data_IF_910492735339
#
_entry.id   IF_910492735339
#
_cell.length_a   1.000
_cell.length_b   1.000
_cell.length_c   1.000
_cell.angle_alpha   90.00
_cell.angle_beta   90.00
_cell.angle_gamma   90.00
#
_symmetry.space_group_name_H-M   'P 1'
#
loop_
_entity.id
_entity.type
_entity.pdbx_description
1 polymer ?
#
# COMPACT_ATOMS: atom_id res chain seq x y z
N UNK A 1 25.64 -2.74 7.93
CA UNK A 1 25.20 -4.58 7.50
C UNK A 1 24.67 -4.33 6.96
N UNK A 2 24.51 -5.91 6.23
CA UNK A 2 22.95 -6.10 5.38
C UNK A 2 22.25 -7.03 6.04
N UNK A 3 20.96 -6.82 6.08
CA UNK A 3 20.02 -7.40 6.91
C UNK A 3 19.07 -8.06 5.68
N UNK A 4 19.18 -9.06 6.08
CA UNK A 4 18.03 -10.12 5.30
C UNK A 4 16.74 -10.30 5.76
N UNK A 5 15.77 -9.89 5.19
CA UNK A 5 14.39 -9.85 5.78
C UNK A 5 13.74 -11.20 4.77
N UNK A 6 12.87 -11.91 5.80
CA UNK A 6 11.42 -12.54 4.93
C UNK A 6 10.44 -12.45 5.61
N UNK A 7 9.42 -12.17 5.04
CA UNK A 7 7.85 -12.10 4.97
C UNK A 7 6.88 -13.17 4.29
N UNK A 8 6.39 -13.93 5.32
CA UNK A 8 5.83 -15.21 4.78
C UNK A 8 4.34 -14.82 3.43
N UNK A 9 4.00 -13.35 3.55
CA UNK A 9 3.13 -13.23 3.27
C UNK A 9 3.69 -11.86 2.46
N UNK A 10 3.02 -11.17 1.15
CA UNK A 10 3.77 -10.40 0.56
C UNK A 10 3.60 -9.33 0.92
N UNK A 11 4.49 -8.55 1.80
CA UNK A 11 4.27 -6.65 2.44
C UNK A 11 5.04 -5.63 1.44
N UNK A 12 4.48 -4.74 1.16
CA UNK A 12 5.52 -3.76 0.87
C UNK A 12 7.20 -3.33 1.32
N UNK A 13 7.75 -2.77 -0.02
CA UNK A 13 8.76 -2.60 0.78
C UNK A 13 8.88 -1.36 1.79
N UNK A 14 8.16 -0.13 1.92
CA UNK A 14 8.11 0.55 2.76
C UNK A 14 8.08 1.01 3.88
N UNK A 15 6.70 -0.68 4.28
CA UNK A 15 6.56 -0.74 5.32
C UNK A 15 7.42 -1.67 6.44
N UNK A 16 8.43 -2.12 5.21
CA UNK A 16 9.90 -3.10 5.81
C UNK A 16 11.03 -2.18 6.16
N UNK A 17 11.09 -0.99 5.15
CA UNK A 17 11.64 -0.03 6.12
C UNK A 17 11.77 0.62 6.79
N UNK A 18 9.84 1.16 7.70
CA UNK A 18 9.66 1.73 8.50
C UNK A 18 9.92 1.07 9.80
N UNK A 19 10.06 -0.27 9.54
CA UNK A 19 9.74 -1.25 10.71
C UNK A 19 11.55 -1.31 10.91
N UNK A 20 12.28 -1.37 10.11
CA UNK A 20 13.87 -1.29 10.25
C UNK A 20 13.91 -0.06 10.77
N UNK A 21 13.30 1.30 10.29
CA UNK A 21 14.01 2.37 10.83
C UNK A 21 13.23 2.92 12.04
N UNK A 22 13.18 2.07 13.15
CA UNK A 22 13.16 1.84 14.87
C UNK A 22 14.25 1.67 15.31
N UNK A 23 14.67 0.83 14.35
CA UNK A 23 15.97 0.08 15.33
C UNK A 23 17.10 0.52 14.88
N UNK A 24 17.52 0.82 13.15
CA UNK A 24 18.32 0.72 12.37
C UNK A 24 18.23 2.03 11.48
N UNK A 25 19.29 2.46 11.29
CA UNK A 25 19.40 3.63 9.72
C UNK A 25 19.69 3.07 8.51
N UNK A 26 18.48 2.72 7.78
CA UNK A 26 18.44 1.89 6.35
C UNK A 26 19.12 2.95 5.08
N UNK A 27 20.12 2.16 4.56
CA UNK A 27 21.43 3.06 3.75
C UNK A 27 21.03 3.21 2.18
N UNK A 28 20.11 1.71 2.09
CA UNK A 28 20.35 1.66 0.94
C UNK A 28 18.32 0.80 0.88
N UNK A 29 18.38 1.28 -0.77
CA UNK A 29 16.85 0.69 -1.02
C UNK A 29 16.63 -0.98 -1.28
N UNK A 30 15.94 -1.63 -1.24
CA UNK A 30 15.54 -3.39 -1.27
C UNK A 30 15.67 -3.91 -2.28
N UNK A 31 17.04 -4.67 -1.86
CA UNK A 31 17.16 -5.45 -3.12
C UNK A 31 16.68 -7.18 -2.83
N UNK A 32 16.43 -7.69 -4.03
CA UNK A 32 15.25 -8.91 -3.88
C UNK A 32 16.29 -9.69 -4.11
N UNK A 33 16.70 -10.88 -3.14
CA UNK A 33 17.34 -12.05 -3.68
C UNK A 33 16.25 -13.18 -4.77
N UNK A 34 16.94 -13.40 -5.65
CA UNK A 34 16.68 -14.22 -6.27
C UNK A 34 17.47 -15.57 -6.28
N UNK A 35 16.90 -16.89 -7.07
CA UNK A 35 17.52 -18.16 -6.57
C UNK A 35 18.64 -18.71 -7.86
N UNK A 36 19.33 -19.53 -7.99
CA UNK A 36 19.99 -19.68 -9.13
C UNK A 36 18.85 -19.85 -10.89
N UNK A 37 17.99 -19.47 -10.72
CA UNK A 37 16.93 -19.81 -11.90
C UNK A 37 16.34 -17.81 -12.43
N UNK A 38 16.63 -17.31 -11.08
CA UNK A 38 16.03 -15.93 -11.40
C UNK A 38 15.01 -15.57 -11.11
N UNK A 39 14.35 -16.53 -10.24
CA UNK A 39 13.46 -16.89 -9.29
C UNK A 39 13.33 -15.72 -7.97
N UNK A 40 12.46 -15.12 -7.55
CA UNK A 40 12.44 -13.97 -6.24
C UNK A 40 12.34 -15.52 -4.85
N UNK A 41 13.23 -15.42 -3.87
CA UNK A 41 13.03 -16.60 -2.90
C UNK A 41 12.27 -15.89 -1.81
N UNK A 42 11.41 -14.68 -2.22
CA UNK A 42 10.77 -14.30 -0.77
C UNK A 42 11.15 -13.19 -0.11
N UNK A 43 13.05 -13.54 -0.51
CA UNK A 43 14.22 -12.66 0.42
C UNK A 43 14.28 -11.46 0.33
N UNK A 44 14.36 -10.15 0.87
CA UNK A 44 15.04 -9.11 0.95
C UNK A 44 15.72 -8.75 1.32
N UNK A 45 16.80 -8.04 0.59
CA UNK A 45 18.37 -7.30 1.12
C UNK A 45 18.18 -6.01 1.59
N UNK A 46 18.57 -5.30 2.82
CA UNK A 46 18.66 -3.89 3.08
C UNK A 46 20.05 -3.70 3.53
N UNK A 47 20.76 -3.00 3.30
CA UNK A 47 22.46 -2.02 4.16
C UNK A 47 21.58 -1.05 5.06
N UNK A 48 22.48 -1.31 6.03
CA UNK A 48 22.07 -0.31 7.25
C UNK A 48 23.18 0.10 8.42
N UNK A 49 22.64 0.24 8.82
CA UNK A 49 24.05 1.04 10.08
C UNK A 49 23.13 1.16 11.54
N UNK A 50 23.72 -0.05 12.26
CA UNK A 50 23.38 0.12 13.19
C UNK A 50 23.70 1.60 14.15
N UNK A 51 22.54 1.49 15.17
CA UNK A 51 22.46 2.71 16.47
C UNK A 51 23.14 2.07 17.40
N UNK A 52 23.93 3.16 18.20
CA UNK A 52 24.45 2.82 19.41
C UNK A 52 23.39 2.34 20.63
N UNK A 53 23.63 2.00 21.63
CA UNK A 53 22.58 1.42 22.21
C UNK A 53 23.58 0.79 23.57
N UNK A 54 23.86 1.46 24.66
CA UNK A 54 24.87 1.69 26.17
C UNK A 54 24.62 0.51 26.42
N UNK A 55 22.83 -0.11 26.55
CA UNK A 55 22.39 -1.22 27.64
C UNK A 55 22.21 -2.61 27.00
N UNK A 56 22.95 -2.63 25.47
CA UNK A 56 22.88 -3.60 24.77
C UNK A 56 24.44 -4.09 24.80
N UNK A 57 24.62 -5.61 24.74
CA UNK A 57 25.79 -6.87 25.27
C UNK A 57 26.91 -6.00 24.53
N UNK A 58 26.53 -6.14 22.79
CA UNK A 58 27.61 -5.05 22.04
C UNK A 58 27.81 -3.38 21.79
N UNK A 59 26.99 -2.77 22.28
CA UNK A 59 26.56 -1.35 22.53
C UNK A 59 25.53 -0.87 20.89
N UNK A 60 25.39 -1.89 20.61
CA UNK A 60 24.37 -1.61 19.47
C UNK A 60 22.82 -1.69 19.86
N UNK A 61 22.17 -1.00 18.90
CA UNK A 61 20.75 -1.05 18.86
C UNK A 61 20.42 -2.13 17.80
N UNK A 62 19.70 -3.75 17.94
CA UNK A 62 19.46 -4.44 16.84
C UNK A 62 17.91 -4.48 16.81
N UNK A 63 17.64 -4.86 15.83
CA UNK A 63 16.18 -5.14 15.09
C UNK A 63 15.82 -6.27 15.64
N UNK A 64 14.70 -6.87 16.21
CA UNK A 64 14.29 -8.21 16.67
C UNK A 64 14.37 -9.17 15.42
N UNK A 65 14.57 -10.61 15.43
CA UNK A 65 15.14 -11.58 14.68
C UNK A 65 13.61 -12.33 14.17
N UNK A 66 12.74 -12.00 15.03
CA UNK A 66 10.61 -12.34 14.73
C UNK A 66 10.91 -11.16 14.97
N UNK A 67 9.83 -10.66 13.79
CA UNK A 67 8.33 -9.46 13.65
C UNK A 67 7.20 -10.19 13.00
N UNK A 68 6.06 -9.25 13.35
CA UNK A 68 4.94 -9.38 12.27
C UNK A 68 4.28 -7.95 12.19
N UNK A 69 3.28 -7.74 10.98
CA UNK A 69 2.70 -6.71 10.24
C UNK A 69 1.75 -7.56 10.55
N UNK A 70 0.98 -7.33 11.90
CA UNK A 70 -0.29 -7.91 12.49
C UNK A 70 -1.02 -9.08 12.26
N UNK A 71 -1.31 -10.04 11.20
CA UNK A 71 -0.70 -11.08 11.28
C UNK A 71 0.03 -12.12 10.39
N UNK A 72 1.09 -11.11 9.73
CA UNK A 72 1.53 -11.27 8.76
C UNK A 72 3.29 -11.36 9.46
N UNK A 73 3.61 -12.56 9.72
CA UNK A 73 4.83 -13.06 10.58
C UNK A 73 6.07 -12.60 9.47
N UNK A 74 7.26 -12.18 10.19
CA UNK A 74 8.33 -12.15 9.39
C UNK A 74 9.28 -12.79 10.10
N UNK A 75 10.90 -12.71 9.53
CA UNK A 75 11.69 -13.03 9.96
C UNK A 75 13.33 -12.41 9.34
N UNK A 76 14.15 -12.19 10.54
CA UNK A 76 15.50 -11.21 9.40
C UNK A 76 16.53 -12.00 10.54
N UNK A 77 17.89 -11.89 9.80
CA UNK A 77 19.03 -12.38 10.27
C UNK A 77 20.02 -11.65 9.40
N UNK A 78 21.31 -10.83 9.93
CA UNK A 78 22.54 -10.53 9.60
C UNK A 78 24.00 -11.25 10.29
N UNK A 79 24.86 -10.70 9.54
CA UNK A 79 26.04 -11.12 10.13
C UNK A 79 26.39 -10.79 11.33
N UNK A 80 26.17 -11.49 12.72
CA UNK A 80 26.93 -10.75 13.82
C UNK A 80 25.67 -10.55 14.85
N UNK A 81 24.65 -10.76 14.36
CA UNK A 81 23.10 -10.96 15.28
C UNK A 81 23.32 -11.18 16.51
N UNK A 82 23.23 -10.73 17.42
CA UNK A 82 23.17 -11.69 18.61
C UNK A 82 22.08 -12.26 18.69
N UNK A 83 22.04 -13.45 19.85
CA UNK A 83 20.96 -14.43 20.10
C UNK A 83 20.37 -13.40 21.87
N UNK A 84 18.78 -13.48 20.69
CA UNK A 84 17.92 -12.32 21.94
C UNK A 84 16.78 -13.00 22.12
N UNK A 85 16.71 -13.88 23.30
CA UNK A 85 15.41 -13.87 23.77
C UNK A 85 14.11 -13.26 23.07
N UNK A 86 13.44 -14.30 22.61
CA UNK A 86 12.06 -13.47 21.34
C UNK A 86 10.97 -12.90 22.21
N UNK A 87 11.09 -13.46 23.97
CA UNK A 87 9.59 -12.12 24.42
C UNK A 87 10.34 -10.83 24.75
N UNK A 88 11.69 -10.86 25.70
CA UNK A 88 12.00 -9.82 25.66
C UNK A 88 13.04 -8.67 25.12
N UNK A 89 13.75 -9.38 24.08
CA UNK A 89 15.02 -9.24 22.91
C UNK A 89 16.25 -8.86 23.70
N UNK A 90 16.36 -9.41 25.16
CA UNK A 90 17.89 -9.74 25.91
C UNK A 90 18.76 -10.78 25.45
N UNK A 91 19.79 -10.89 25.50
CA UNK A 91 20.90 -11.39 25.02
C UNK A 91 21.22 -12.65 26.16
N UNK A 92 20.75 -12.41 27.70
CA UNK A 92 21.05 -13.17 29.18
C UNK A 92 20.62 -14.46 28.74
N UNK A 93 19.78 -14.54 28.29
CA UNK A 93 18.65 -15.84 28.42
C UNK A 93 17.47 -15.92 27.37
N UNK A 94 16.73 -17.30 27.55
CA UNK A 94 16.07 -18.01 26.21
C UNK A 94 14.90 -17.59 26.68
N UNK A 95 14.42 -17.84 25.68
CA UNK A 95 12.64 -17.67 25.93
C UNK A 95 11.84 -18.11 27.13
N UNK A 96 11.99 -19.48 27.23
CA UNK A 96 11.77 -20.30 28.24
C UNK A 96 12.53 -19.89 29.74
N UNK A 97 13.20 -19.21 29.94
CA UNK A 97 14.02 -18.61 31.10
C UNK A 97 13.29 -17.26 31.16
N UNK A 98 12.45 -16.81 30.63
CA UNK A 98 12.15 -15.02 30.20
C UNK A 98 11.17 -14.89 31.39
N UNK A 99 11.24 -14.61 32.10
CA UNK A 99 10.60 -13.84 33.23
C UNK A 99 9.63 -12.75 32.57
N UNK A 100 10.79 -11.61 31.83
CA UNK A 100 10.25 -10.11 31.56
C UNK A 100 8.72 -10.73 30.64
N UNK A 101 7.69 -9.79 30.32
CA UNK A 101 6.54 -10.10 29.36
C UNK A 101 7.25 -9.13 28.87
N UNK A 102 6.31 -9.02 27.23
CA UNK A 102 6.42 -8.29 26.73
C UNK A 102 5.14 -7.43 26.23
N UNK A 103 4.54 -6.51 26.07
CA UNK A 103 3.00 -6.02 25.61
C UNK A 103 2.77 -6.51 24.54
N UNK A 104 2.05 -6.74 23.53
CA UNK A 104 1.65 -7.15 22.37
C UNK A 104 1.25 -5.69 21.85
N UNK A 105 0.77 -4.43 22.25
CA UNK A 105 0.29 -3.56 22.35
C UNK A 105 1.67 -2.41 21.48
N UNK A 106 2.08 -2.18 22.93
CA UNK A 106 3.35 -0.96 23.01
C UNK A 106 4.94 -1.00 22.82
N UNK A 107 5.04 -2.57 23.00
CA UNK A 107 6.22 -3.25 22.73
C UNK A 107 7.03 -3.32 24.01
N UNK A 108 6.43 -2.64 25.25
CA UNK A 108 7.29 -2.20 26.23
C UNK A 108 7.39 -3.77 27.21
N UNK A 109 8.47 -3.73 28.45
CA UNK A 109 8.22 -4.80 29.61
C UNK A 109 7.46 -4.56 30.32
N UNK A 110 6.91 -5.60 31.22
CA UNK A 110 6.55 -5.76 33.02
C UNK A 110 4.77 -5.26 32.58
N UNK A 111 4.38 -5.80 31.82
CA UNK A 111 2.94 -5.57 31.73
C UNK A 111 2.23 -6.19 30.25
N UNK A 112 1.14 -6.81 30.53
CA UNK A 112 -0.08 -7.40 29.30
C UNK A 112 -0.72 -6.70 28.82
N UNK A 113 -1.07 -6.85 27.32
CA UNK A 113 -2.15 -6.21 26.26
C UNK A 113 -3.19 -5.62 27.11
N UNK A 114 -3.65 -6.29 27.88
CA UNK A 114 -4.87 -6.06 28.70
C UNK A 114 -5.27 -5.04 29.40
N UNK A 115 -3.52 -4.44 30.18
CA UNK A 115 -2.79 -4.11 31.12
C UNK A 115 -2.17 -2.26 30.41
N UNK A 116 -2.25 -2.22 29.65
CA UNK A 116 -1.60 -1.22 28.71
C UNK A 116 -2.52 0.45 28.92
N UNK A 117 -1.72 1.07 29.05
CA UNK A 117 -2.06 2.31 29.49
C UNK A 117 -2.13 3.12 27.76
N UNK A 118 -1.22 2.91 27.52
CA UNK A 118 -1.23 3.22 25.56
C UNK A 118 -2.07 3.12 24.68
N UNK A 119 -2.52 3.77 23.99
CA UNK A 119 -3.86 3.61 22.73
C UNK A 119 -3.29 2.18 21.76
N UNK A 120 -4.06 2.14 20.84
CA UNK A 120 -3.80 1.33 19.87
C UNK A 120 -2.66 1.53 19.04
N UNK A 121 -1.39 1.06 18.73
CA UNK A 121 -0.22 1.28 18.47
C UNK A 121 -0.86 0.68 16.99
N UNK A 122 0.45 1.37 16.22
CA UNK A 122 0.58 0.74 14.61
C UNK A 122 1.67 -0.06 14.93
N UNK A 123 0.88 -0.81 14.16
CA UNK A 123 2.04 -2.16 14.13
C UNK A 123 3.63 -2.29 13.06
N UNK A 124 3.46 -1.30 12.32
CA UNK A 124 4.17 -0.39 11.09
C UNK A 124 5.18 0.76 11.25
N UNK A 125 4.11 1.58 11.98
CA UNK A 125 5.12 2.81 12.28
C UNK A 125 6.02 2.45 13.87
N UNK A 126 5.03 2.37 15.22
CA UNK A 126 4.65 1.79 16.00
C UNK A 126 4.68 3.38 17.01
N UNK A 127 3.66 4.04 16.44
CA UNK A 127 3.36 4.99 16.89
C UNK A 127 1.87 5.10 17.49
N UNK A 128 1.40 5.57 18.91
CA UNK A 128 0.25 5.94 18.98
C UNK A 128 -0.81 6.70 18.55
N UNK A 129 -2.16 6.02 18.23
CA UNK A 129 -3.13 6.90 17.45
C UNK A 129 -3.91 6.65 16.32
N UNK A 130 -2.73 5.91 15.31
CA UNK A 130 -3.36 5.08 13.72
C UNK A 130 -2.86 3.46 13.91
N UNK A 131 -3.70 3.07 15.20
CA UNK A 131 -3.34 1.38 14.43
C UNK A 131 -3.84 1.17 12.58
N UNK A 132 -2.91 0.22 12.17
CA UNK A 132 -3.30 0.07 10.73
C UNK A 132 -4.21 -1.16 10.36
N UNK A 133 -5.53 -0.30 10.17
CA UNK A 133 -6.63 -1.26 10.31
C UNK A 133 -7.06 -1.83 9.23
N UNK A 134 -6.86 -3.40 9.89
CA UNK A 134 -7.38 -4.14 8.06
C UNK A 134 -9.13 -3.98 8.45
N UNK A 135 -9.63 -3.69 7.57
CA UNK A 135 -10.99 -3.18 7.20
C UNK A 135 -11.41 -3.78 5.77
N UNK A 136 -13.09 -4.14 5.81
CA UNK A 136 -13.78 -4.29 4.49
C UNK A 136 -14.09 -3.24 3.82
N UNK A 137 -12.99 -3.25 2.79
CA UNK A 137 -13.79 -1.80 1.79
C UNK A 137 -14.53 -2.17 0.24
N UNK A 138 -15.77 -1.80 0.29
CA UNK A 138 -16.41 -2.07 -0.86
C UNK A 138 -16.50 -1.04 -1.74
N UNK A 139 -15.88 -1.26 -3.10
CA UNK A 139 -16.10 -0.14 -4.76
C UNK A 139 -17.15 -1.04 -4.96
N UNK A 140 -18.24 -0.16 -5.46
CA UNK A 140 -19.23 0.02 -6.82
C UNK A 140 -19.01 1.37 -7.39
N UNK A 141 -18.82 0.40 -8.82
CA UNK A 141 -18.31 1.19 -9.96
C UNK A 141 -19.69 1.34 -11.32
N UNK A 142 -19.99 2.21 -11.47
CA UNK A 142 -21.33 2.72 -12.24
C UNK A 142 -21.05 1.93 -13.93
N UNK A 143 -19.65 1.39 -13.61
CA UNK A 143 -19.65 0.75 -15.14
C UNK A 143 -19.33 -0.06 -14.66
N UNK A 144 -20.02 -1.42 -15.23
CA UNK A 144 -19.85 -2.22 -14.12
C UNK A 144 -18.43 -3.34 -15.03
N UNK A 145 -17.73 -2.86 -16.76
CA UNK A 145 -16.99 -3.57 -17.10
C UNK A 145 -15.85 -2.66 -17.04
N UNK A 146 -15.73 -1.81 -15.54
CA UNK A 146 -14.35 -1.52 -15.41
C UNK A 146 -13.68 -3.02 -14.92
N UNK A 147 -12.29 -3.11 -15.06
CA UNK A 147 -11.58 -4.59 -14.86
C UNK A 147 -11.06 -4.33 -13.39
N UNK A 148 -11.37 -5.08 -12.84
CA UNK A 148 -10.33 -5.48 -11.30
C UNK A 148 -8.95 -4.60 -11.02
N UNK A 149 -8.30 -4.99 -11.93
CA UNK A 149 -6.87 -4.60 -12.07
C UNK A 149 -6.87 -3.49 -12.16
N UNK A 150 -7.59 -2.78 -12.76
CA UNK A 150 -7.81 -1.08 -12.49
C UNK A 150 -7.87 -0.38 -11.33
N UNK A 151 -9.12 -0.98 -10.85
CA UNK A 151 -9.36 -0.82 -9.41
C UNK A 151 -8.94 -0.85 -8.51
N UNK A 152 -7.93 -1.97 -8.45
CA UNK A 152 -6.75 -2.36 -7.53
C UNK A 152 -5.52 -1.49 -7.77
N UNK A 153 -5.12 -0.53 -9.32
CA UNK A 153 -4.28 0.02 -9.47
C UNK A 153 -4.78 1.34 -9.17
N UNK A 154 -5.84 2.27 -8.88
CA UNK A 154 -6.51 2.98 -8.03
C UNK A 154 -6.27 2.87 -6.92
N UNK A 155 -7.07 1.29 -6.24
CA UNK A 155 -6.92 1.95 -4.74
C UNK A 155 -5.77 1.80 -4.13
N UNK A 156 -4.38 1.62 -5.01
CA UNK A 156 -3.12 1.52 -4.40
C UNK A 156 -2.38 2.67 -4.33
N UNK A 157 -3.29 3.76 -4.21
CA UNK A 157 -3.12 4.83 -4.10
C UNK A 157 -3.06 5.20 -2.47
N UNK A 158 -4.03 4.74 -1.90
CA UNK A 158 -4.57 4.96 -0.24
C UNK A 158 -4.51 3.36 0.21
N UNK A 159 -4.70 2.84 0.17
CA UNK A 159 -4.60 1.65 0.77
C UNK A 159 -4.04 -0.09 0.30
N UNK A 160 -3.87 -0.99 1.34
CA UNK A 160 -3.11 -2.24 0.52
C UNK A 160 -4.09 -3.27 0.83
N UNK A 161 -4.38 -3.35 -0.29
CA UNK A 161 -5.48 -4.87 -1.09
C UNK A 161 -4.46 -6.10 -0.36
N UNK A 162 -5.42 -6.47 0.02
CA UNK A 162 -5.39 -7.62 0.65
C UNK A 162 -6.05 -8.86 0.10
N UNK A 163 -4.97 -9.31 -1.17
CA UNK A 163 -5.84 -10.59 -1.93
C UNK A 163 -6.89 -10.21 -3.22
N UNK A 164 -7.26 -11.00 -3.91
CA UNK A 164 -8.65 -10.62 -4.31
C UNK A 164 -9.55 -9.90 -4.29
N UNK A 165 -10.68 -9.03 -5.17
CA UNK A 165 -12.17 -8.63 -4.50
C UNK A 165 -13.06 -9.54 -4.89
N UNK A 166 -13.58 -9.97 -3.84
CA UNK A 166 -15.06 -10.53 -3.90
C UNK A 166 -16.04 -9.56 -4.45
N UNK A 167 -16.74 -10.68 -5.55
CA UNK A 167 -17.67 -10.21 -6.11
C UNK A 167 -19.12 -10.01 -5.06
N UNK A 168 -19.82 -9.50 -4.66
CA UNK A 168 -20.92 -8.97 -3.83
C UNK A 168 -21.65 -9.63 -4.99
N UNK A 169 -22.92 -10.70 -4.26
CA UNK A 169 -23.91 -11.49 -5.01
C UNK A 169 -25.30 -10.90 -4.38
N UNK A 170 -26.43 -11.04 -4.60
CA UNK A 170 -27.35 -10.79 -4.53
C UNK A 170 -28.06 -12.17 -3.76
N UNK A 171 -29.36 -12.35 -3.05
CA UNK A 171 -30.12 -13.30 -2.77
C UNK A 171 -29.94 -14.23 -3.93
N UNK A 172 -30.27 -14.10 -4.69
CA UNK A 172 -30.83 -14.90 -6.63
C UNK A 172 -29.43 -15.11 -7.13
N UNK A 173 -28.36 -15.27 -6.30
CA UNK A 173 -26.77 -14.82 -7.16
C UNK A 173 -26.82 -14.59 -8.18
N UNK A 174 -27.48 -13.27 -8.64
CA UNK A 174 -27.19 -11.96 -9.58
C UNK A 174 -25.65 -11.32 -8.83
N UNK A 175 -24.95 -10.75 -9.61
CA UNK A 175 -23.41 -9.85 -8.99
C UNK A 175 -24.16 -8.54 -9.30
N UNK A 176 -23.96 -7.73 -8.03
CA UNK A 176 -24.77 -6.48 -7.39
C UNK A 176 -24.25 -5.21 -8.20
N UNK A 177 -22.83 -5.96 -8.91
CA UNK A 177 -21.72 -4.85 -9.86
C UNK A 177 -20.83 -4.07 -8.40
N UNK A 178 -21.02 -4.54 -7.16
CA UNK A 178 -20.30 -4.30 -6.34
C UNK A 178 -18.92 -5.28 -5.72
N UNK A 179 -17.72 -4.77 -5.60
CA UNK A 179 -16.61 -5.42 -5.35
C UNK A 179 -15.89 -5.37 -3.64
N UNK A 180 -16.13 -6.35 -3.18
CA UNK A 180 -15.41 -6.34 -1.72
C UNK A 180 -14.41 -6.82 -1.34
N UNK A 181 -13.22 -5.52 -1.02
CA UNK A 181 -11.84 -6.05 -0.78
C UNK A 181 -11.24 -5.82 0.68
N UNK A 182 -10.69 -7.12 0.93
CA UNK A 182 -9.80 -7.02 2.41
C UNK A 182 -8.58 -5.49 1.98
N UNK A 183 -8.58 -4.58 3.12
CA UNK A 183 -7.56 -4.07 2.84
C UNK A 183 -7.17 -3.57 4.21
N UNK A 184 -5.59 -2.86 4.44
CA UNK A 184 -4.90 -2.50 5.42
C UNK A 184 -4.43 -0.73 5.06
N UNK A 185 -5.24 0.13 5.74
CA UNK A 185 -5.33 1.78 5.73
C UNK A 185 -3.80 1.55 6.05
N UNK A 186 -2.94 3.36 5.39
CA UNK A 186 -2.12 3.50 5.08
C UNK A 186 -2.25 4.50 6.49
N UNK A 187 -1.21 4.65 7.08
CA UNK A 187 -0.61 6.21 7.75
C UNK A 187 -0.64 7.39 7.17
N UNK A 188 -1.41 8.46 7.56
CA UNK A 188 -1.48 10.00 7.16
C UNK A 188 -1.46 10.85 8.19
N UNK A 189 -0.32 11.46 8.18
CA UNK A 189 0.05 12.33 9.64
C UNK A 189 -1.35 13.03 9.25
N UNK A 190 -1.85 13.94 8.29
CA UNK A 190 -2.63 14.76 8.59
C UNK A 190 -4.02 14.99 8.56
N UNK A 191 -4.22 13.55 8.29
CA UNK A 191 -5.47 12.84 8.35
C UNK A 191 -6.04 12.97 10.32
N UNK A 192 -7.08 13.81 11.09
CA UNK A 192 -7.47 13.94 12.18
C UNK A 192 -6.96 12.03 13.12
N UNK A 193 -7.50 11.22 12.31
CA UNK A 193 -7.48 9.84 12.61
C UNK A 193 -6.17 9.31 12.52
N UNK A 194 -5.11 9.35 11.82
CA UNK A 194 -4.14 9.18 11.23
C UNK A 194 -3.96 8.58 9.74
N UNK A 195 -4.84 8.15 9.61
CA UNK A 195 -5.23 7.49 8.44
C UNK A 195 -5.53 7.64 6.74
N UNK A 196 -4.63 7.15 6.19
CA UNK A 196 -5.46 7.67 4.94
C UNK A 196 -5.99 6.63 4.31
N UNK A 197 -7.03 8.10 3.89
CA UNK A 197 -8.63 7.38 3.72
C UNK A 197 -8.42 7.03 2.03
N UNK A 198 -9.44 6.36 1.48
CA UNK A 198 -9.90 6.22 0.05
C UNK A 198 -10.68 7.24 -0.36
N UNK A 199 -10.93 8.00 -1.25
CA UNK A 199 -11.87 9.10 -1.46
C UNK A 199 -13.17 8.12 -1.70
N UNK A 200 -14.17 9.05 -0.63
CA UNK A 200 -15.36 8.48 -0.96
C UNK A 200 -16.66 8.03 -2.43
N UNK A 201 -15.82 9.07 -3.24
CA UNK A 201 -16.17 9.15 -4.77
C UNK A 201 -14.96 9.01 -5.63
N UNK A 202 -14.50 7.99 -6.69
CA UNK A 202 -13.66 7.69 -7.30
C UNK A 202 -14.15 7.78 -8.66
N UNK A 203 -13.13 8.02 -9.38
CA UNK A 203 -13.04 8.14 -11.00
C UNK A 203 -11.85 7.54 -11.58
N UNK A 204 -12.12 6.71 -12.25
CA UNK A 204 -11.22 5.87 -12.66
C UNK A 204 -10.97 5.89 -14.48
N UNK A 205 -10.54 7.29 -15.39
CA UNK A 205 -10.33 7.06 -16.55
C UNK A 205 -12.30 7.84 -16.46
N UNK A 206 -12.49 7.81 -17.11
CA UNK A 206 -14.07 8.37 -17.53
C UNK A 206 -15.17 7.32 -16.27
N UNK A 207 -14.65 6.31 -15.88
CA UNK A 207 -15.90 5.66 -15.17
C UNK A 207 -15.83 6.24 -13.37
N UNK A 208 -17.16 6.35 -12.99
CA UNK A 208 -17.43 7.12 -11.75
C UNK A 208 -17.51 5.82 -11.06
N UNK A 209 -17.38 5.91 -9.98
CA UNK A 209 -17.73 4.48 -9.06
C UNK A 209 -17.77 5.89 -7.24
N UNK A 210 -18.44 4.67 -6.59
CA UNK A 210 -17.85 5.01 -4.99
C UNK A 210 -17.47 3.63 -3.81
N UNK A 211 -16.69 4.20 -3.12
CA UNK A 211 -15.57 3.54 -1.97
C UNK A 211 -16.62 3.67 -0.65
N UNK A 212 -16.82 2.36 -0.17
CA UNK A 212 -17.48 2.92 1.15
C UNK A 212 -16.91 1.82 2.34
N UNK A 213 -16.87 1.68 3.62
CA UNK A 213 -16.39 1.28 4.54
C UNK A 213 -16.74 1.92 5.65
N UNK A 214 -16.38 1.20 6.95
CA UNK A 214 -17.18 1.63 8.44
C UNK A 214 -16.42 2.32 8.49
N UNK A 215 -16.57 3.44 9.83
CA UNK A 215 -15.92 4.82 9.81
C UNK A 215 -15.46 5.17 8.77
N UNK A 216 -15.99 5.36 7.73
CA UNK A 216 -15.38 6.33 6.42
C UNK A 216 -15.73 7.68 6.74
N UNK A 217 -14.49 8.85 6.91
CA UNK A 217 -15.03 9.91 7.47
C UNK A 217 -15.88 10.75 6.65
N UNK A 218 -17.04 11.46 7.08
CA UNK A 218 -17.67 12.41 6.44
C UNK A 218 -17.27 13.50 5.86
N UNK A 219 -17.38 13.60 4.77
CA UNK A 219 -16.56 14.03 3.83
C UNK A 219 -16.80 15.07 2.75
N UNK A 220 -17.02 16.02 1.70
CA UNK A 220 -17.78 16.18 0.62
C UNK A 220 -17.23 15.66 -0.87
N UNK A 221 -18.52 14.31 -0.98
CA UNK A 221 -17.72 13.79 -1.85
C UNK A 221 -17.59 14.31 -3.34
N UNK A 222 -17.65 15.58 -3.47
CA UNK A 222 -16.80 16.82 -4.71
C UNK A 222 -15.60 16.97 -4.55
N UNK A 223 -15.28 17.59 -3.02
CA UNK A 223 -13.96 18.18 -2.70
C UNK A 223 -12.76 17.55 -1.98
N UNK A 224 -13.70 16.37 -1.04
CA UNK A 224 -12.81 15.93 -0.20
C UNK A 224 -12.86 16.19 1.31
N UNK A 225 -13.52 17.82 1.28
CA UNK A 225 -12.85 18.20 2.89
C UNK A 225 -14.36 18.25 3.76
N UNK A 226 -14.54 18.33 4.88
CA UNK A 226 -15.22 18.28 5.95
C UNK A 226 -16.26 19.06 5.98
N UNK A 227 -17.37 18.95 6.48
CA UNK A 227 -17.99 20.30 6.85
C UNK A 227 -19.52 20.91 5.81
N UNK A 228 -19.18 20.14 5.01
CA UNK A 228 -20.19 20.42 3.78
C UNK A 228 -20.90 19.40 2.54
N UNK A 229 -21.62 19.27 2.02
CA UNK A 229 -21.95 18.05 1.32
C UNK A 229 -21.90 18.78 0.01
N UNK A 230 -22.43 17.72 -1.42
CA UNK A 230 -22.04 18.12 -2.70
C UNK A 230 -22.73 19.25 -3.18
N UNK A 231 -23.59 19.82 -2.35
CA UNK A 231 -24.87 20.45 -2.97
C UNK A 231 -24.22 21.61 -2.29
N UNK A 232 -23.85 21.85 -1.31
CA UNK A 232 -23.14 23.01 -0.42
C UNK A 232 -21.55 23.28 -0.64
N UNK A 233 -21.27 22.80 -1.79
CA UNK A 233 -20.14 22.60 -2.12
C UNK A 233 -19.51 23.54 -3.74
N UNK A 234 -18.99 24.27 -3.27
CA UNK A 234 -18.46 25.70 -4.03
C UNK A 234 -16.87 25.16 -4.35
N UNK A 235 -16.03 24.68 -3.77
CA UNK A 235 -14.79 24.35 -4.44
C UNK A 235 -14.85 23.39 -5.51
N UNK A 236 -13.97 24.30 -6.59
CA UNK A 236 -13.62 23.31 -7.63
C UNK A 236 -11.99 22.27 -7.53
N UNK A 237 -12.67 21.29 -8.25
CA UNK A 237 -11.17 20.07 -8.21
C UNK A 237 -11.00 20.36 -9.69
N UNK A 238 -9.47 20.50 -9.41
CA UNK A 238 -9.03 20.51 -10.60
C UNK A 238 -8.60 18.98 -11.45
N UNK A 239 -8.97 18.38 -12.51
CA UNK A 239 -9.31 17.17 -13.65
C UNK A 239 -7.46 16.78 -13.33
N UNK A 240 -7.03 17.77 -13.62
CA UNK A 240 -5.41 17.77 -13.67
C UNK A 240 -4.54 17.06 -13.00
N UNK A 241 -4.77 17.57 -11.76
CA UNK A 241 -3.98 17.52 -10.12
C UNK A 241 -4.68 16.50 -9.36
N UNK A 242 -5.70 16.90 -9.22
CA UNK A 242 -6.23 16.32 -8.32
C UNK A 242 -6.87 17.46 -7.09
N UNK A 243 -6.43 18.61 -7.26
CA UNK A 243 -5.78 19.26 -6.04
C UNK A 243 -7.27 20.52 -5.80
N UNK A 244 -7.54 21.13 -4.98
CA UNK A 244 -8.72 21.72 -4.54
C UNK A 244 -8.86 23.24 -4.72
N UNK A 245 -9.40 23.96 -5.30
CA UNK A 245 -9.45 25.90 -4.91
C UNK A 245 -8.77 25.96 -6.63
N UNK A 246 -8.71 25.88 -7.44
CA UNK A 246 -8.19 25.70 -8.90
C UNK A 246 -8.58 25.10 -10.06
N UNK A 247 -9.14 25.73 -11.11
CA UNK A 247 -9.66 25.26 -12.60
C UNK A 247 -8.01 24.62 -13.35
N UNK A 248 -8.09 23.52 -14.20
CA UNK A 248 -7.42 23.25 -14.63
C UNK A 248 -6.52 23.56 -15.76
N UNK A 249 -6.94 25.11 -15.95
CA UNK A 249 -6.73 26.08 -16.96
C UNK A 249 -5.82 27.23 -16.32
N UNK A 250 -5.79 26.96 -14.82
CA UNK A 250 -5.19 27.58 -13.84
C UNK A 250 -4.22 26.41 -13.43
N UNK A 251 -3.94 25.45 -13.84
CA UNK A 251 -2.92 24.60 -13.05
C UNK A 251 -1.57 24.49 -13.23
N UNK A 252 -0.83 24.80 -11.92
CA UNK A 252 0.78 24.92 -12.97
C UNK A 252 0.94 23.75 -12.21
N UNK A 253 0.72 22.29 -11.99
CA UNK A 253 1.35 21.37 -11.99
C UNK A 253 1.09 20.11 -12.75
N UNK A 254 1.64 19.47 -12.85
CA UNK A 254 1.71 18.25 -14.33
C UNK A 254 0.55 17.71 -14.06
N UNK A 255 0.12 16.90 -15.58
CA UNK A 255 -1.17 15.93 -15.52
C UNK A 255 -0.58 14.86 -15.30
N UNK A 256 -1.75 14.38 -13.44
CA UNK A 256 -1.46 13.46 -13.09
C UNK A 256 -2.61 12.26 -13.63
N UNK A 257 -2.25 11.22 -14.04
CA UNK A 257 -2.94 9.63 -14.46
C UNK A 257 -3.80 9.64 -12.87
N UNK A 258 -5.16 9.66 -13.55
CA UNK A 258 -6.39 9.06 -12.45
C UNK A 258 -6.36 7.46 -12.19
N UNK A 259 -5.86 6.82 -12.49
CA UNK A 259 -5.55 5.70 -12.54
C UNK A 259 -4.68 5.02 -11.85
N UNK A 260 -2.89 5.37 -12.20
CA UNK A 260 -1.91 4.91 -11.56
C UNK A 260 -1.01 6.34 -10.77
N UNK A 261 -1.74 7.25 -10.29
CA UNK A 261 -0.80 8.63 -9.53
C UNK A 261 0.28 8.64 -10.73
N UNK A 262 0.85 8.30 -11.43
CA UNK A 262 2.00 8.69 -11.89
C UNK A 262 1.78 10.14 -12.67
N UNK A 263 2.84 10.79 -12.76
CA UNK A 263 2.53 12.46 -14.14
C UNK A 263 2.68 12.12 -15.26
N UNK A 264 2.79 13.08 -16.85
CA UNK A 264 3.57 13.04 -17.58
C UNK A 264 2.25 12.36 -18.45
N UNK A 265 1.35 11.40 -18.07
CA UNK A 265 0.70 10.32 -18.84
C UNK A 265 -1.06 10.97 -18.62
N UNK A 266 -2.04 10.59 -19.58
CA UNK A 266 -3.11 10.40 -18.98
C UNK A 266 -3.89 9.22 -18.85
N UNK A 267 -4.82 8.65 -18.27
CA UNK A 267 -5.53 7.08 -18.44
C UNK A 267 -5.50 6.31 -19.60
N UNK A 268 -5.65 7.15 -20.56
CA UNK A 268 -5.46 6.50 -22.10
C UNK A 268 -4.22 5.55 -22.06
N UNK A 269 -3.16 6.90 -21.89
CA UNK A 269 -1.56 6.18 -21.81
C UNK A 269 -1.21 5.66 -21.03
N UNK A 270 -2.14 4.67 -19.80
CA UNK A 270 -1.38 4.66 -18.70
C UNK A 270 -1.06 3.34 -18.85
N UNK A 271 0.46 2.29 -19.09
CA UNK A 271 0.63 1.68 -19.23
C UNK A 271 0.21 0.47 -18.20
N UNK A 272 -0.32 1.00 -16.94
CA UNK A 272 -0.85 0.23 -16.05
C UNK A 272 -1.70 -0.49 -16.26
N UNK A 273 -3.11 0.37 -17.07
CA UNK A 273 -4.10 0.46 -17.83
C UNK A 273 -4.59 -0.84 -18.24
N UNK A 274 -5.82 -1.99 -17.91
CA UNK A 274 -5.51 -3.02 -18.63
C UNK A 274 -6.91 -2.92 -20.00
N UNK A 275 -5.85 -2.81 -20.85
CA UNK A 275 -6.60 -2.83 -22.58
C UNK A 275 -7.67 -3.38 -22.41
N UNK A 276 -8.84 -2.97 -22.84
CA UNK A 276 -10.29 -3.91 -23.20
C UNK A 276 -9.85 -4.27 -24.32
N UNK A 277 -10.80 -5.72 -24.69
CA UNK A 277 -10.42 -6.80 -25.73
C UNK A 277 -10.14 -5.77 -27.18
N UNK A 278 -11.08 -5.14 -27.23
CA UNK A 278 -11.70 -3.86 -28.75
C UNK A 278 -10.15 -3.37 -28.78
N UNK A 279 -9.22 -2.54 -27.85
CA UNK A 279 -7.85 -1.64 -27.51
C UNK A 279 -7.21 -2.68 -28.41
N UNK A 280 -6.98 -4.31 -27.42
CA UNK A 280 -5.87 -4.81 -28.07
C UNK A 280 -6.04 -5.02 -29.65
N UNK A 281 -7.37 -4.94 -30.11
CA UNK A 281 -7.42 -5.98 -31.61
C UNK A 281 -7.25 -4.66 -32.80
N UNK A 282 -7.27 -3.40 -32.07
CA UNK A 282 -7.07 -2.30 -33.04
C UNK A 282 -5.28 -1.95 -32.73
N UNK A 283 -4.48 -2.18 -31.66
CA UNK A 283 -3.25 -2.03 -31.98
C UNK A 283 -2.66 -2.85 -32.68
N UNK A 284 -3.09 -4.12 -33.02
CA UNK A 284 -2.57 -5.42 -33.77
C UNK A 284 -2.80 -5.27 -35.45
N UNK A 285 -4.11 -4.20 -35.61
CA UNK A 285 -4.35 -3.94 -36.64
C UNK A 285 -3.36 -3.03 -37.56
N UNK A 286 -2.72 -2.15 -37.05
CA UNK A 286 -1.91 -1.62 -37.04
C UNK A 286 -0.25 -1.42 -37.78
N UNK A 287 -0.28 -3.19 -37.86
CA UNK A 287 1.04 -3.64 -38.88
C UNK A 287 1.24 -3.19 -39.76
N UNK A 288 2.04 -2.27 -40.29
CA UNK A 288 2.02 -1.15 -41.49
C UNK A 288 2.19 -2.37 -42.88
N UNK A 289 0.72 -1.85 -43.81
CA UNK A 289 1.47 -2.15 -45.02
C UNK A 289 2.30 -1.83 -46.00
N UNK A 290 2.99 -2.60 -46.41
CA UNK A 290 4.19 -2.85 -47.08
C UNK A 290 3.82 -1.94 -48.69
N UNK A 291 4.76 -1.16 -49.10
CA UNK A 291 4.51 -0.32 -50.14
C UNK A 291 4.41 -0.90 -51.52
N UNK A 292 3.68 -1.14 -51.84
CA UNK A 292 3.34 -1.61 -53.31
C UNK A 292 4.26 -1.54 -54.21
N UNK A 293 5.28 -2.19 -54.82
CA UNK A 293 6.04 -2.27 -55.72
C UNK A 293 5.13 -1.86 -56.85
N UNK A 294 5.34 -0.96 -57.78
CA UNK A 294 4.49 -0.95 -58.54
C UNK A 294 5.33 -1.46 -59.77
N UNK A 295 4.15 -2.61 -60.66
CA UNK A 295 4.42 -3.12 -62.15
C UNK A 295 4.14 -2.27 -62.82
N UNK A 296 5.19 -1.89 -63.59
CA UNK A 296 5.48 -1.27 -64.89
C UNK A 296 5.06 -2.31 -66.05
N UNK A 297 4.13 -2.62 -66.61
CA UNK A 297 4.32 -3.34 -68.02
C UNK A 297 5.18 -3.27 -69.05
N UNK A 298 5.99 -3.74 -69.66
CA UNK A 298 6.14 -3.37 -70.74
C UNK A 298 5.52 -4.22 -72.14
N UNK A 299 5.16 -3.48 -73.42
CA UNK A 299 5.21 -4.44 -74.48
C UNK A 299 6.31 -4.91 -74.64
#
# INVERSE_FOLDING_TARGET
RVITVHVYNPVRNDYIFLFLSRYVDVVSDCTRVLDRLGAWTGRRQFAVILRPDPTSLDDFKHPPASFAFGSDRGYLFYAGQPKTCRRCLETSHTADTCLQIRCRNCNELGHLMKDCKKGAMCTFCGEEGHPSVLKTLTVAMFNLYVPEEDIICYLKHFVDIQGVGEKIMDKKRYWTGQRRYRVRFRADVKAPDGLLHPPASLLIGSNRGYCYYYGQPAVCRRCGKPGHNVVNCHDVVCWKCEGVGHSAAHCTEDFKCNLCGGVGHMFRDCSQRKKSFAAVVQDAGSVSRAPEDGYQGGL
#
